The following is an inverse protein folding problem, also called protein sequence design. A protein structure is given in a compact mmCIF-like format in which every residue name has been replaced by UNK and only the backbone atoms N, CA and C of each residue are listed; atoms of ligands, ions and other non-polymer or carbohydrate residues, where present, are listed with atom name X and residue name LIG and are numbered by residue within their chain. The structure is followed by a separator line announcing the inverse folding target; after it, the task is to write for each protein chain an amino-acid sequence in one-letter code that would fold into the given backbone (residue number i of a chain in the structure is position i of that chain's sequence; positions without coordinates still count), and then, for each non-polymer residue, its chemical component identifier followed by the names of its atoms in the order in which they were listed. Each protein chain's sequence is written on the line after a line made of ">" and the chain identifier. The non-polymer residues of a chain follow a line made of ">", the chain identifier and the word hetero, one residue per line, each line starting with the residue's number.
data_IF_914182470428
#
_entry.id   IF_914182470428
#
_cell.length_a   1.000
_cell.length_b   1.000
_cell.length_c   1.000
_cell.angle_alpha   90.00
_cell.angle_beta   90.00
_cell.angle_gamma   90.00
#
_symmetry.space_group_name_H-M   'P 1'
#
loop_
_entity.id
_entity.type
_entity.pdbx_description
1 polymer ?
#
# COMPACT_ATOMS: atom_id res chain seq x y z
N UNK A 1 -7.34 20.08 10.58
CA UNK A 1 -6.34 20.44 10.89
C UNK A 1 -5.69 19.09 8.71
N UNK A 2 -3.91 19.63 9.17
CA UNK A 2 -3.46 19.12 7.46
C UNK A 2 -2.47 17.68 7.71
N UNK A 3 -2.81 17.30 9.33
CA UNK A 3 -2.38 16.10 9.68
C UNK A 3 -3.75 15.49 9.72
N UNK A 4 -4.08 14.41 9.52
CA UNK A 4 -4.35 12.75 10.10
C UNK A 4 -4.13 12.01 10.61
N UNK A 5 -4.80 11.58 11.62
CA UNK A 5 -4.09 11.05 12.90
C UNK A 5 -5.03 9.77 12.65
N UNK A 6 -4.40 8.22 12.49
CA UNK A 6 -5.06 7.40 11.98
C UNK A 6 -4.42 5.96 13.40
N UNK A 7 -5.27 5.25 13.94
CA UNK A 7 -5.63 4.31 15.03
C UNK A 7 -5.42 3.37 14.25
N UNK A 8 -4.72 2.13 14.34
CA UNK A 8 -5.14 1.01 14.06
C UNK A 8 -6.04 -0.10 15.37
N UNK A 9 -7.04 0.05 14.51
CA UNK A 9 -8.38 -0.80 15.42
C UNK A 9 -8.18 -2.10 15.12
N UNK A 10 -7.19 -2.99 14.74
CA UNK A 10 -6.82 -4.55 14.79
C UNK A 10 -8.17 -5.33 14.32
N UNK A 11 -9.51 -4.39 14.01
CA UNK A 11 -10.44 -5.07 13.63
C UNK A 11 -10.85 -4.63 12.29
N UNK A 12 -11.90 -5.45 10.91
CA UNK A 12 -12.41 -4.53 10.02
C UNK A 12 -13.66 -4.11 10.70
N UNK A 13 -13.04 -3.01 9.70
CA UNK A 13 -14.39 -1.47 9.82
C UNK A 13 -15.24 -1.66 8.65
N UNK A 14 -16.87 -1.53 8.77
CA UNK A 14 -17.59 -1.02 7.73
C UNK A 14 -17.70 0.47 7.16
N UNK A 15 -16.57 1.08 6.98
CA UNK A 15 -16.51 2.24 6.64
C UNK A 15 -15.01 2.63 5.87
N UNK A 16 -14.96 1.63 4.25
CA UNK A 16 -14.18 1.46 3.50
C UNK A 16 -14.75 1.03 2.48
N UNK A 17 -16.48 0.99 2.48
CA UNK A 17 -17.33 0.68 1.08
C UNK A 17 -17.06 1.51 -0.55
N UNK A 18 -17.64 1.39 -1.24
CA UNK A 18 -17.73 2.15 -2.13
C UNK A 18 -18.94 3.32 -2.28
N UNK A 19 -19.88 2.78 -1.56
CA UNK A 19 -21.04 3.99 -0.68
C UNK A 19 -19.94 4.98 0.51
N UNK A 20 -19.16 4.65 0.92
CA UNK A 20 -18.17 5.61 1.38
C UNK A 20 -17.64 6.75 0.91
N UNK A 21 -16.50 5.74 -0.21
CA UNK A 21 -15.96 6.47 -1.17
C UNK A 21 -16.72 7.57 -1.94
N UNK A 22 -17.96 7.18 -2.54
CA UNK A 22 -18.69 8.42 -2.91
C UNK A 22 -18.99 9.25 -2.13
N UNK A 23 -19.32 8.86 -1.20
CA UNK A 23 -20.02 10.29 -0.28
C UNK A 23 -19.12 10.87 0.01
N UNK A 24 -17.65 10.64 -0.19
CA UNK A 24 -16.52 11.49 0.29
C UNK A 24 -16.22 12.36 -1.05
N UNK A 25 -16.36 11.65 -2.11
CA UNK A 25 -16.20 12.55 -3.77
C UNK A 25 -16.28 13.84 -3.66
N UNK A 26 -15.53 14.85 -3.70
CA UNK A 26 -16.28 16.08 -3.93
C UNK A 26 -16.84 16.98 -2.81
N UNK A 27 -16.37 16.40 -1.68
CA UNK A 27 -16.56 17.50 -0.48
C UNK A 27 -15.58 17.77 0.08
N UNK A 28 -15.65 19.04 0.34
CA UNK A 28 -14.45 19.64 1.44
C UNK A 28 -13.89 19.14 2.71
N UNK A 29 -12.42 19.38 2.76
CA UNK A 29 -12.44 18.98 4.11
C UNK A 29 -12.43 19.48 5.31
N UNK A 30 -13.04 19.08 5.87
CA UNK A 30 -14.43 19.46 7.63
C UNK A 30 -15.86 19.19 7.45
N UNK A 31 -16.14 19.21 5.96
CA UNK A 31 -17.40 18.61 6.00
C UNK A 31 -17.74 18.02 6.71
N UNK A 32 -17.16 16.44 6.18
CA UNK A 32 -17.11 14.87 6.63
C UNK A 32 -16.12 14.64 7.65
N UNK A 33 -16.63 13.27 8.33
CA UNK A 33 -15.81 13.23 9.50
C UNK A 33 -14.62 12.72 9.23
N UNK A 34 -13.45 12.83 9.67
CA UNK A 34 -12.15 12.31 9.34
C UNK A 34 -12.16 11.00 8.95
N UNK A 35 -11.58 11.09 7.73
CA UNK A 35 -10.55 9.73 7.03
C UNK A 35 -9.99 9.83 5.71
N UNK A 36 -9.49 8.93 5.84
CA UNK A 36 -8.14 8.45 4.48
C UNK A 36 -8.70 9.05 3.37
N UNK A 37 -10.30 8.79 3.02
CA UNK A 37 -10.67 9.20 1.77
C UNK A 37 -11.20 10.46 1.48
N UNK A 38 -11.19 11.69 2.63
CA UNK A 38 -10.88 12.94 2.57
C UNK A 38 -9.46 13.81 2.50
N UNK A 39 -8.54 12.67 2.95
CA UNK A 39 -7.63 13.06 2.06
C UNK A 39 -6.80 12.69 0.62
N UNK A 40 -7.21 12.02 0.48
CA UNK A 40 -7.36 11.22 -1.33
C UNK A 40 -8.12 12.12 -1.85
N UNK A 41 -9.57 12.62 -1.46
CA UNK A 41 -10.49 13.64 -2.73
C UNK A 41 -9.67 14.61 -2.80
N UNK A 42 -9.01 15.18 -1.62
CA UNK A 42 -8.27 16.27 -1.36
C UNK A 42 -7.17 16.59 -2.31
N UNK A 43 -6.46 15.67 -2.31
CA UNK A 43 -5.23 15.50 -3.11
C UNK A 43 -5.49 15.17 -4.64
N UNK A 44 -6.57 14.64 -4.55
CA UNK A 44 -7.12 14.61 -6.25
C UNK A 44 -7.29 15.79 -6.94
N UNK A 45 -8.40 16.58 -6.14
CA UNK A 45 -8.82 17.85 -6.30
C UNK A 45 -7.95 18.99 -6.90
N UNK A 46 -6.88 19.01 -5.33
CA UNK A 46 -6.06 20.00 -5.60
C UNK A 46 -5.10 19.80 -7.13
N UNK A 47 -4.90 18.23 -7.64
CA UNK A 47 -4.03 17.59 -8.22
C UNK A 47 -4.48 18.32 -9.40
N UNK A 48 -6.10 17.99 -9.73
CA UNK A 48 -6.86 18.45 -10.93
C UNK A 48 -7.27 19.79 -11.16
N UNK A 49 -7.54 20.61 -10.22
CA UNK A 49 -7.43 22.42 -9.83
C UNK A 49 -6.51 23.05 -10.41
N UNK A 50 -5.11 22.65 -9.70
CA UNK A 50 -3.68 23.33 -9.75
C UNK A 50 -2.84 23.05 -11.09
N UNK A 51 -3.04 21.33 -11.65
CA UNK A 51 -2.19 21.17 -12.40
C UNK A 51 -0.91 20.91 -11.75
N UNK A 52 -0.71 20.71 -10.38
CA UNK A 52 0.42 20.00 -10.06
C UNK A 52 0.40 18.64 -9.13
N UNK A 53 1.73 18.08 -9.51
CA UNK A 53 1.67 16.54 -8.88
C UNK A 53 1.29 16.93 -7.07
N UNK A 54 1.22 15.93 -6.35
CA UNK A 54 0.83 15.65 -5.09
C UNK A 54 1.36 14.37 -4.41
N UNK A 55 1.82 14.83 -3.13
CA UNK A 55 2.10 13.32 -2.75
C UNK A 55 1.10 12.96 -0.63
N UNK A 56 1.16 11.65 -0.97
CA UNK A 56 0.33 11.30 0.16
C UNK A 56 1.63 10.54 0.83
N UNK A 57 2.34 11.41 2.55
CA UNK A 57 3.06 11.06 3.22
C UNK A 57 1.94 10.10 4.02
N UNK A 58 2.64 8.62 4.35
CA UNK A 58 2.19 8.16 5.68
C UNK A 58 3.22 7.62 6.65
N UNK A 59 3.30 7.83 7.50
CA UNK A 59 4.48 7.70 8.99
C UNK A 59 4.04 7.18 9.49
N UNK A 60 4.63 6.28 10.49
CA UNK A 60 4.21 5.62 11.78
C UNK A 60 5.02 4.70 11.85
N UNK A 61 5.11 3.85 13.36
CA UNK A 61 6.00 2.59 13.28
C UNK A 61 5.00 1.59 12.69
N UNK A 62 6.04 -0.03 13.02
CA UNK A 62 5.91 -0.95 12.54
C UNK A 62 4.45 -1.56 12.75
N UNK A 63 3.51 -2.02 12.15
CA UNK A 63 2.26 -1.94 12.34
C UNK A 63 1.47 -0.93 12.94
N UNK A 64 1.60 -0.14 12.59
CA UNK A 64 0.72 0.96 12.57
C UNK A 64 -0.73 1.58 11.52
N UNK A 65 -0.44 0.10 10.74
CA UNK A 65 -1.48 0.39 9.40
C UNK A 65 -1.06 1.19 8.65
N UNK A 66 -0.01 1.93 8.27
CA UNK A 66 0.70 2.13 6.64
C UNK A 66 0.06 2.01 5.31
N UNK A 67 0.84 0.68 4.96
CA UNK A 67 -0.12 0.20 4.02
C UNK A 67 -1.17 0.01 3.56
N UNK A 68 -2.25 -0.52 4.70
CA UNK A 68 -3.48 -0.68 4.55
C UNK A 68 -4.10 0.84 4.09
N UNK A 69 -3.21 2.12 4.88
CA UNK A 69 -3.74 3.28 4.93
C UNK A 69 -3.56 3.58 3.27
N UNK A 70 -2.42 3.60 2.72
CA UNK A 70 -2.03 3.70 1.31
C UNK A 70 -2.98 2.61 0.28
N UNK A 71 -3.47 1.82 1.14
CA UNK A 71 -4.26 0.24 0.03
C UNK A 71 -5.28 1.37 -0.22
N UNK A 72 -6.09 2.01 0.99
CA UNK A 72 -7.30 2.63 0.96
C UNK A 72 -7.30 3.93 -0.08
N UNK A 73 -6.17 4.60 -0.05
CA UNK A 73 -5.88 5.68 -0.70
C UNK A 73 -6.45 5.54 -2.33
N UNK A 74 -5.25 4.41 -2.24
CA UNK A 74 -5.38 3.85 -3.63
C UNK A 74 -6.45 3.63 -4.51
N UNK A 75 -7.44 2.87 -3.98
CA UNK A 75 -8.65 2.07 -4.08
C UNK A 75 -9.97 3.93 -4.29
N UNK A 76 -9.38 4.74 -3.40
CA UNK A 76 -10.34 5.77 -3.54
C UNK A 76 -9.78 6.41 -4.78
N UNK A 77 -8.77 6.72 -5.08
CA UNK A 77 -8.29 7.18 -6.98
C UNK A 77 -8.89 6.60 -7.94
N UNK A 78 -8.72 4.95 -7.58
CA UNK A 78 -9.22 3.89 -8.92
C UNK A 78 -10.81 4.07 -8.79
N UNK A 79 -11.49 4.17 -7.86
CA UNK A 79 -12.46 4.06 -7.90
C UNK A 79 -13.34 5.78 -8.73
N UNK A 80 -12.68 6.81 -7.96
CA UNK A 80 -13.23 8.15 -8.67
C UNK A 80 -12.61 8.77 -9.87
N UNK A 81 -11.17 8.52 -10.04
CA UNK A 81 -10.75 8.62 -11.55
C UNK A 81 -11.09 7.60 -12.15
N UNK A 82 -11.90 8.51 -13.82
CA UNK A 82 -12.79 7.56 -14.46
C UNK A 82 -11.02 6.82 -15.55
N UNK A 83 -11.32 5.17 -15.21
CA UNK A 83 -10.60 5.19 -15.97
C UNK A 83 -11.25 4.44 -17.25
N UNK A 84 -10.22 5.42 -18.20
CA UNK A 84 -10.71 5.42 -19.69
C UNK A 84 -10.46 3.36 -19.67
N UNK A 85 -11.22 2.57 -19.63
CA UNK A 85 -11.22 0.93 -20.43
C UNK A 85 -10.38 -0.07 -19.79
N UNK A 86 -10.00 0.31 -19.00
CA UNK A 86 -8.39 -0.52 -18.45
C UNK A 86 -9.05 -0.75 -16.88
N UNK A 87 -9.65 -1.43 -15.79
CA UNK A 87 -9.46 -1.91 -14.59
C UNK A 87 -8.53 -2.91 -13.89
N UNK A 88 -7.24 -2.67 -14.84
CA UNK A 88 -6.50 -4.03 -14.80
C UNK A 88 -5.34 -2.95 -13.96
N UNK A 89 -5.42 -1.77 -14.05
CA UNK A 89 -4.40 -1.10 -13.11
C UNK A 89 -4.44 -0.61 -11.88
N UNK A 90 -5.15 -0.91 -10.88
CA UNK A 90 -5.27 -1.49 -9.59
C UNK A 90 -5.17 -2.40 -9.33
N UNK A 91 -5.49 -3.33 -10.45
CA UNK A 91 -5.82 -4.90 -10.01
C UNK A 91 -4.24 -5.39 -10.08
N UNK A 92 -3.59 -4.85 -10.96
CA UNK A 92 -1.87 -5.14 -11.15
C UNK A 92 -1.04 -4.83 -9.73
N UNK A 93 -1.16 -3.34 -9.50
CA UNK A 93 -0.98 -2.75 -8.57
C UNK A 93 -0.91 -3.32 -7.47
N UNK A 94 -2.54 -3.61 -6.69
CA UNK A 94 -2.62 -4.26 -5.68
C UNK A 94 -1.92 -5.74 -5.67
N UNK A 95 -2.24 -6.46 -6.87
CA UNK A 95 -1.18 -7.63 -7.21
C UNK A 95 -0.02 -7.46 -7.05
N UNK A 96 0.75 -6.46 -7.16
CA UNK A 96 2.05 -6.36 -6.80
C UNK A 96 2.11 -6.50 -5.10
N UNK A 97 1.20 -6.17 -4.52
CA UNK A 97 1.73 -5.87 -2.85
C UNK A 97 2.20 -7.85 -2.26
N UNK A 98 1.27 -8.42 -2.60
CA UNK A 98 1.75 -9.71 -2.08
C UNK A 98 3.06 -10.11 -2.16
N UNK A 99 3.40 -9.61 -3.37
CA UNK A 99 4.85 -10.06 -3.62
C UNK A 99 5.67 -9.26 -3.13
N UNK A 100 5.80 -7.99 -3.28
CA UNK A 100 6.38 -7.12 -2.35
C UNK A 100 6.79 -6.99 -1.14
N UNK A 101 5.87 -7.74 -0.41
CA UNK A 101 5.98 -8.05 0.81
C UNK A 101 6.61 -9.67 1.20
N UNK A 102 6.51 -10.45 0.60
CA UNK A 102 6.90 -11.84 0.47
C UNK A 102 9.07 -11.31 0.15
N UNK A 103 9.11 -10.49 -0.52
CA UNK A 103 10.69 -10.31 -0.61
C UNK A 103 11.08 -9.40 0.11
N UNK A 104 10.19 -8.33 0.73
CA UNK A 104 11.17 -7.04 1.48
C UNK A 104 9.84 -6.91 2.61
N UNK A 105 9.21 -8.19 3.49
CA UNK A 105 8.90 -7.94 4.72
C UNK A 105 9.30 -9.25 5.37
N UNK A 106 9.72 -8.45 6.53
CA UNK A 106 10.21 -10.33 7.55
C UNK A 106 9.33 -10.00 9.00
N UNK A 107 9.39 -11.33 9.58
CA UNK A 107 8.85 -11.02 11.01
C UNK A 107 10.28 -10.37 12.11
N UNK A 108 9.91 -9.63 12.64
CA UNK A 108 10.18 -8.92 14.23
C UNK A 108 9.99 -9.02 15.04
N UNK A 109 10.36 -8.87 16.35
CA UNK A 109 10.38 -8.78 17.88
C UNK A 109 8.97 -8.21 18.07
N UNK A 110 8.95 -7.23 16.65
CA UNK A 110 7.41 -6.61 17.01
C UNK A 110 6.09 -6.66 16.17
N UNK A 111 6.51 -6.87 15.06
CA UNK A 111 5.86 -7.13 13.52
C UNK A 111 5.96 -8.51 13.37
N UNK A 112 5.00 -9.19 12.92
CA UNK A 112 5.07 -10.71 12.21
C UNK A 112 5.20 -9.99 10.65
N UNK A 113 4.71 -8.70 10.21
CA UNK A 113 5.27 -8.97 8.83
C UNK A 113 5.59 -7.48 8.50
N UNK A 114 6.96 -7.21 9.45
CA UNK A 114 7.39 -5.71 9.07
C UNK A 114 7.73 -5.80 7.59
N UNK A 115 7.70 -4.57 7.40
CA UNK A 115 8.51 -4.04 5.90
C UNK A 115 10.04 -3.31 6.32
N UNK A 116 10.73 -4.10 5.72
CA UNK A 116 11.55 -3.41 5.65
C UNK A 116 12.58 -2.62 4.41
N UNK A 117 11.73 -1.92 4.36
CA UNK A 117 12.43 -1.08 2.94
C UNK A 117 10.89 0.03 2.54
N UNK A 118 11.73 0.58 2.32
CA UNK A 118 10.63 2.07 1.66
C UNK A 118 9.84 1.58 0.25
N UNK A 119 8.38 1.90 0.70
CA UNK A 119 8.13 2.16 -0.94
C UNK A 119 7.75 3.68 -1.21
N UNK A 120 7.84 3.63 -2.72
CA UNK A 120 7.23 4.81 -3.18
C UNK A 120 6.41 4.32 -4.33
N UNK A 121 4.52 4.96 -3.88
CA UNK A 121 3.82 4.63 -5.38
C UNK A 121 3.60 5.89 -6.10
N UNK A 122 3.53 5.84 -7.04
CA UNK A 122 3.94 7.02 -8.52
C UNK A 122 1.89 6.61 -9.09
N UNK A 123 1.26 6.99 -8.59
CA UNK A 123 -0.01 7.04 -9.86
C UNK A 123 0.14 7.81 -11.28
N UNK A 124 -0.04 7.65 -12.24
CA UNK A 124 -0.02 9.08 -13.72
C UNK A 124 -1.43 9.08 -13.53
N UNK A 125 -1.61 9.82 -13.67
CA UNK A 125 -2.97 10.72 -14.29
C UNK A 125 -3.06 11.48 -15.54
N UNK A 126 -3.73 11.73 -16.34
CA UNK A 126 -3.99 11.95 -17.64
C UNK A 126 -5.56 13.03 -17.50
N UNK A 127 -5.87 14.30 -17.35
CA UNK A 127 -6.77 14.59 -16.82
C UNK A 127 -7.30 14.30 -15.57
N UNK A 128 -8.46 13.68 -15.20
CA UNK A 128 -9.00 12.50 -14.12
C UNK A 128 -8.89 11.44 -14.44
N UNK A 129 -8.30 10.74 -15.23
CA UNK A 129 -7.87 9.67 -15.80
C UNK A 129 -6.21 8.64 -15.19
N UNK A 130 -6.71 7.49 -14.81
CA UNK A 130 -5.69 6.90 -14.19
C UNK A 130 -4.86 6.39 -15.63
N UNK A 131 -3.90 6.37 -15.93
CA UNK A 131 -2.86 5.95 -16.88
C UNK A 131 -1.65 4.78 -16.39
N UNK A 132 -1.42 4.55 -15.41
CA UNK A 132 -0.12 3.86 -15.26
C UNK A 132 -0.06 4.22 -13.66
N UNK A 133 0.62 3.35 -12.53
CA UNK A 133 1.69 3.52 -11.65
C UNK A 133 3.43 2.96 -11.82
N UNK A 134 3.48 3.56 -11.02
CA UNK A 134 5.27 3.03 -10.80
C UNK A 134 5.55 2.75 -9.16
N UNK A 135 6.44 1.66 -9.14
CA UNK A 135 6.64 1.73 -7.55
C UNK A 135 8.32 1.68 -8.01
N UNK A 136 8.64 3.00 -6.36
CA UNK A 136 10.16 2.45 -6.73
C UNK A 136 10.35 2.30 -5.22
N UNK A 137 11.12 1.35 -5.28
CA UNK A 137 11.67 0.85 -3.36
C UNK A 137 13.33 1.44 -3.39
N UNK A 138 13.04 1.85 -2.01
CA UNK A 138 14.18 2.66 -1.20
C UNK A 138 14.79 1.90 -0.06
N UNK A 139 16.38 2.07 0.75
CA UNK A 139 16.27 1.56 1.91
C UNK A 139 16.07 -0.01 2.11
N UNK A 140 16.06 -1.27 1.32
CA UNK A 140 16.57 -2.47 2.07
C UNK A 140 17.47 -2.40 3.04
N UNK A 141 17.18 -3.32 3.84
CA UNK A 141 17.65 -3.72 4.96
C UNK A 141 18.85 -5.52 4.63
N UNK A 142 19.50 -4.54 3.41
CA UNK A 142 20.24 -5.68 3.20
C UNK A 142 21.22 -7.27 4.16
N UNK A 143 21.49 -6.63 5.59
CA UNK A 143 21.82 -7.45 6.69
C UNK A 143 20.82 -7.88 6.91
N UNK A 144 19.77 -7.70 6.73
CA UNK A 144 18.88 -8.94 7.24
C UNK A 144 18.88 -10.57 6.19
N UNK A 145 19.16 -10.51 5.17
CA UNK A 145 19.78 -11.61 4.21
C UNK A 145 20.68 -12.71 5.17
N UNK A 146 21.77 -12.38 6.15
CA UNK A 146 23.25 -12.99 6.14
C UNK A 146 23.34 -12.76 7.82
N UNK A 147 21.86 -11.99 8.18
CA UNK A 147 21.81 -12.16 9.65
C UNK A 147 20.51 -11.86 10.49
N UNK A 148 20.07 -12.76 11.40
CA UNK A 148 18.92 -12.06 12.11
C UNK A 148 19.15 -12.53 13.57
N UNK A 149 18.75 -11.37 14.24
CA UNK A 149 18.47 -11.55 15.48
C UNK A 149 17.11 -12.99 16.11
N UNK A 150 17.77 -13.14 17.59
CA UNK A 150 16.97 -14.25 18.30
C UNK A 150 15.47 -13.74 18.10
N UNK A 151 14.98 -14.72 17.83
CA UNK A 151 13.20 -14.22 17.36
C UNK A 151 12.97 -14.02 15.97
N UNK A 152 13.86 -13.06 15.30
CA UNK A 152 13.66 -12.85 14.27
C UNK A 152 13.74 -13.83 12.93
N UNK A 153 13.23 -13.16 11.69
CA UNK A 153 13.18 -14.18 10.72
C UNK A 153 13.93 -13.39 9.81
N UNK A 154 14.50 -14.05 8.37
CA UNK A 154 14.69 -13.32 6.84
C UNK A 154 13.90 -13.16 6.83
N UNK A 155 13.51 -12.61 5.05
CA UNK A 155 12.34 -12.34 4.36
C UNK A 155 11.53 -13.49 3.90
N UNK A 156 10.26 -13.56 3.75
CA UNK A 156 9.31 -14.75 3.68
C UNK A 156 9.19 -15.12 2.82
N UNK A 157 9.70 -14.77 1.51
CA UNK A 157 10.04 -15.67 0.37
C UNK A 157 10.98 -16.62 0.56
N UNK A 158 11.90 -16.64 1.42
CA UNK A 158 12.60 -17.85 1.64
C UNK A 158 12.19 -18.97 2.57
N UNK A 159 10.96 -18.10 3.94
CA UNK A 159 10.72 -19.68 3.96
C UNK A 159 9.01 -20.16 3.14
N UNK A 160 8.63 -19.37 2.56
CA UNK A 160 7.64 -19.40 1.52
C UNK A 160 8.19 -20.77 1.13
N UNK A 161 9.49 -20.38 0.38
CA UNK A 161 10.26 -21.38 -0.68
C UNK A 161 10.89 -22.75 0.11
N UNK A 162 10.99 -22.44 1.08
CA UNK A 162 11.69 -23.83 2.15
C UNK A 162 10.35 -24.72 2.43
N UNK A 163 9.25 -24.07 2.20
CA UNK A 163 8.10 -24.82 2.90
C UNK A 163 7.62 -25.69 1.43
N UNK A 164 7.65 -25.01 0.59
CA UNK A 164 7.16 -25.25 -0.97
C UNK A 164 8.14 -26.69 -1.32
N UNK A 165 9.56 -26.69 -0.42
CA UNK A 165 10.20 -27.89 -1.03
C UNK A 165 10.35 -29.17 -1.85
N UNK A 166 9.19 -29.74 -1.32
CA UNK A 166 8.59 -31.03 -1.48
C UNK A 166 8.12 -31.26 -3.25
N UNK A 167 7.37 -29.69 -4.01
CA UNK A 167 6.88 -29.62 -4.86
C UNK A 167 7.63 -30.32 -6.46
N UNK A 168 7.03 -30.72 -7.21
CA UNK A 168 8.10 -31.50 -8.46
C UNK A 168 8.96 -29.92 -9.10
N UNK A 169 8.48 -28.84 -9.45
CA UNK A 169 9.09 -28.06 -9.80
C UNK A 169 10.22 -27.74 -9.20
N UNK A 170 10.41 -27.80 -7.81
CA UNK A 170 10.97 -26.96 -7.19
C UNK A 170 12.70 -28.03 -6.63
N UNK A 171 12.29 -29.57 -7.28
CA UNK A 171 12.97 -30.84 -7.18
C UNK A 171 14.31 -30.36 -7.07
N UNK A 172 14.71 -29.57 -8.84
CA UNK A 172 15.91 -28.90 -9.20
C UNK A 172 16.82 -28.28 -8.25
N UNK A 173 16.12 -27.43 -7.29
CA UNK A 173 16.96 -26.72 -6.17
C UNK A 173 17.67 -26.82 -4.97
N UNK A 174 17.70 -28.21 -4.79
CA UNK A 174 18.04 -28.37 -3.67
C UNK A 174 18.29 -27.93 -2.30
N UNK A 175 16.84 -27.94 -2.36
CA UNK A 175 16.70 -27.06 -0.89
C UNK A 175 16.26 -28.01 0.39
#
# INVERSE_FOLDING_TARGET
>A
GVILIAINPYKPLPIYGEEVIHAYSGCELGDMDPHIFALADEAFRQMVRLGKNQSLIISGESGAGKTLSAKYAMRFFTTVGSCWGDPSVEMKVMGSIPLMEAFGNAKTTRNDNSSRFGKYLEIGFIQENITGATIKTYLLEKSRVTFQAKEERNYHIFYQLCASATLPELQGLGL
#
